data_IF_994350617088
#
_entry.id   IF_994350617088
#
_cell.length_a   1.000
_cell.length_b   1.000
_cell.length_c   1.000
_cell.angle_alpha   90.00
_cell.angle_beta   90.00
_cell.angle_gamma   90.00
#
_symmetry.space_group_name_H-M   'P 1'
#
loop_
_entity.id
_entity.type
_entity.pdbx_description
1 polymer ?
#
# COMPACT_ATOMS: atom_id res chain seq x y z
N UNK A 1 -9.79 7.61 24.93
CA UNK A 1 -11.20 7.54 23.86
C UNK A 1 -11.73 6.43 24.18
N UNK A 2 -13.26 6.28 24.25
CA UNK A 2 -13.50 5.28 24.40
C UNK A 2 -14.04 4.72 23.02
N UNK A 3 -15.13 3.73 23.14
CA UNK A 3 -15.96 2.67 21.65
C UNK A 3 -16.10 3.82 20.43
N UNK A 4 -16.95 4.89 21.51
CA UNK A 4 -17.98 6.00 21.01
C UNK A 4 -16.70 6.70 19.71
N UNK A 5 -15.70 6.93 19.77
CA UNK A 5 -14.32 7.40 19.36
C UNK A 5 -14.12 6.60 17.87
N UNK A 6 -14.69 5.16 17.81
CA UNK A 6 -13.97 4.22 17.03
C UNK A 6 -14.96 3.83 16.22
N UNK A 7 -16.30 3.88 16.55
CA UNK A 7 -17.49 4.00 15.67
C UNK A 7 -17.49 4.29 14.18
N UNK A 8 -17.15 5.57 13.96
CA UNK A 8 -16.58 6.12 12.51
C UNK A 8 -15.83 5.43 11.82
N UNK A 9 -14.56 4.71 11.95
CA UNK A 9 -13.70 3.59 11.83
C UNK A 9 -14.56 2.30 11.29
N UNK A 10 -15.17 1.72 11.94
CA UNK A 10 -15.95 0.76 12.13
C UNK A 10 -17.11 0.41 10.82
N UNK A 11 -17.64 1.96 10.61
CA UNK A 11 -18.56 1.52 9.90
C UNK A 11 -17.87 2.36 8.62
N UNK A 12 -16.85 3.01 8.69
CA UNK A 12 -16.94 3.86 6.95
C UNK A 12 -15.51 3.05 6.33
N UNK A 13 -14.92 2.59 7.06
CA UNK A 13 -13.76 1.36 6.37
C UNK A 13 -14.56 0.13 6.03
N UNK A 14 -15.28 -0.57 6.35
CA UNK A 14 -16.06 -1.83 6.17
C UNK A 14 -17.26 -0.95 4.89
N UNK A 15 -17.67 0.01 4.66
CA UNK A 15 -18.32 0.50 3.36
C UNK A 15 -17.61 1.10 2.13
N UNK A 16 -16.21 1.64 2.83
CA UNK A 16 -15.48 1.60 1.59
C UNK A 16 -14.97 0.67 0.56
N UNK A 17 -14.71 -0.46 1.53
CA UNK A 17 -14.16 -1.88 0.94
C UNK A 17 -15.14 -2.47 0.14
N UNK A 18 -16.50 -2.46 0.85
CA UNK A 18 -17.35 -2.93 0.09
C UNK A 18 -17.99 -2.28 -1.14
N UNK A 19 -18.24 -0.40 -1.16
CA UNK A 19 -18.31 0.30 -1.92
C UNK A 19 -17.13 0.00 -3.46
N UNK A 20 -15.74 -0.06 -2.87
CA UNK A 20 -14.46 -0.21 -4.14
C UNK A 20 -15.05 -1.70 -4.76
N UNK A 21 -15.59 -2.58 -4.03
CA UNK A 21 -15.73 -3.85 -4.53
C UNK A 21 -16.78 -3.99 -5.34
N UNK A 22 -17.79 -3.22 -4.96
CA UNK A 22 -18.78 -3.12 -6.27
C UNK A 22 -18.57 -2.33 -7.32
N UNK A 23 -17.74 -1.26 -7.31
CA UNK A 23 -17.22 -0.39 -8.47
C UNK A 23 -16.10 -1.18 -9.19
N UNK A 24 -15.36 -2.13 -8.07
CA UNK A 24 -14.74 -2.91 -9.22
C UNK A 24 -15.34 -3.48 -10.14
N UNK A 25 -16.18 -4.47 -9.89
CA UNK A 25 -16.72 -5.38 -10.72
C UNK A 25 -16.91 -5.54 -11.81
N UNK A 26 -17.10 -4.38 -12.41
CA UNK A 26 -17.70 -4.46 -13.90
C UNK A 26 -16.43 -4.45 -14.47
N UNK A 27 -15.05 -3.53 -14.29
CA UNK A 27 -13.86 -3.93 -14.84
C UNK A 27 -13.33 -5.28 -14.38
N UNK A 28 -13.67 -5.63 -13.66
CA UNK A 28 -12.81 -7.07 -13.17
C UNK A 28 -13.78 -8.08 -14.06
N UNK A 29 -15.18 -8.08 -14.17
CA UNK A 29 -15.88 -9.11 -14.83
C UNK A 29 -15.43 -9.01 -16.54
N UNK A 30 -15.30 -7.72 -16.99
CA UNK A 30 -14.98 -7.47 -18.34
C UNK A 30 -13.55 -8.23 -18.30
N UNK A 31 -12.66 -7.79 -17.88
CA UNK A 31 -10.92 -8.31 -17.61
C UNK A 31 -11.61 -10.37 -17.34
N UNK A 32 -12.05 -10.83 -16.45
CA UNK A 32 -12.17 -11.75 -16.52
C UNK A 32 -12.87 -12.57 -17.42
N UNK A 33 -13.87 -12.25 -18.12
CA UNK A 33 -14.61 -12.75 -19.36
C UNK A 33 -14.18 -13.01 -20.37
N UNK A 34 -12.81 -11.80 -20.58
CA UNK A 34 -12.25 -12.02 -21.73
C UNK A 34 -11.13 -12.37 -21.74
N UNK A 35 -10.55 -12.82 -20.68
CA UNK A 35 -9.13 -13.49 -20.08
C UNK A 35 -9.08 -14.76 -19.77
N UNK A 36 -10.27 -15.05 -18.94
CA UNK A 36 -10.32 -16.63 -19.05
C UNK A 36 -10.51 -17.63 -19.82
N UNK A 37 -10.80 -17.17 -20.99
CA UNK A 37 -10.97 -18.25 -22.55
C UNK A 37 -9.14 -18.18 -22.38
N UNK A 38 -8.56 -16.77 -22.55
CA UNK A 38 -7.23 -17.01 -23.12
C UNK A 38 -6.31 -17.80 -21.92
N UNK A 39 -6.29 -17.71 -20.83
CA UNK A 39 -5.79 -18.65 -19.25
C UNK A 39 -5.56 -20.18 -19.17
N UNK A 40 -5.80 -20.78 -20.57
CA UNK A 40 -5.49 -22.40 -20.69
C UNK A 40 -4.18 -22.56 -20.45
N UNK A 41 -3.81 -24.08 -20.56
CA UNK A 41 -2.77 -24.05 -21.04
C UNK A 41 -2.42 -24.17 -22.41
N UNK A 42 -1.02 -24.18 -22.33
CA UNK A 42 -0.79 -23.95 -24.27
C UNK A 42 -1.21 -22.33 -25.08
N UNK A 43 -2.03 -21.49 -24.52
CA UNK A 43 -2.65 -20.32 -25.33
C UNK A 43 -2.11 -19.38 -24.99
N UNK A 44 -1.81 -19.21 -23.74
CA UNK A 44 -1.05 -17.97 -23.01
C UNK A 44 -0.36 -17.67 -22.86
N UNK A 45 0.73 -16.49 -22.82
CA UNK A 45 2.09 -16.28 -22.61
C UNK A 45 2.17 -16.14 -21.13
N UNK A 46 0.81 -15.92 -20.02
CA UNK A 46 0.74 -15.53 -18.94
C UNK A 46 0.87 -16.31 -18.17
N UNK A 47 0.33 -18.18 -18.58
CA UNK A 47 0.48 -19.08 -17.84
C UNK A 47 1.76 -19.94 -17.15
N UNK A 48 1.37 -20.15 -15.73
CA UNK A 48 2.21 -20.35 -15.65
C UNK A 48 2.37 -21.78 -14.87
N UNK A 49 2.83 -22.82 -14.82
CA UNK A 49 2.32 -24.50 -14.76
C UNK A 49 3.18 -24.44 -13.10
N UNK A 50 2.79 -23.47 -12.16
CA UNK A 50 3.72 -23.28 -10.73
C UNK A 50 3.40 -24.87 -9.99
N UNK A 51 2.14 -25.26 -10.21
CA UNK A 51 1.78 -26.23 -9.38
C UNK A 51 1.69 -27.79 -10.44
N UNK A 52 2.21 -28.03 -11.57
CA UNK A 52 2.36 -28.76 -12.48
C UNK A 52 0.75 -29.60 -12.75
N UNK A 53 0.03 -28.48 -12.83
CA UNK A 53 -1.54 -28.74 -13.72
C UNK A 53 -2.56 -29.47 -12.31
N UNK A 54 -1.46 -29.23 -10.82
CA UNK A 54 -2.18 -29.90 -9.87
C UNK A 54 -3.34 -29.21 -9.27
N UNK A 55 -3.43 -27.78 -9.71
CA UNK A 55 -3.92 -26.88 -8.66
C UNK A 55 -4.56 -26.26 -9.65
N UNK A 56 -5.69 -26.52 -10.97
CA UNK A 56 -5.43 -25.48 -11.92
C UNK A 56 -6.08 -24.50 -11.71
N UNK A 57 -7.08 -24.41 -10.64
CA UNK A 57 -7.71 -23.14 -10.13
C UNK A 57 -6.67 -21.71 -9.73
N UNK A 58 -5.41 -22.43 -9.26
CA UNK A 58 -4.52 -21.35 -8.74
C UNK A 58 -3.54 -20.98 -10.30
N UNK A 59 -3.30 -21.72 -11.00
CA UNK A 59 -2.54 -21.45 -12.13
C UNK A 59 -3.57 -20.64 -12.70
N UNK A 60 -4.81 -20.70 -13.10
CA UNK A 60 -6.30 -19.64 -13.79
C UNK A 60 -5.97 -18.58 -13.28
N UNK A 61 -6.21 -18.56 -11.82
CA UNK A 61 -6.27 -17.31 -10.81
C UNK A 61 -4.92 -16.19 -10.95
N UNK A 62 -3.89 -17.20 -11.26
CA UNK A 62 -2.39 -16.52 -11.47
C UNK A 62 -2.18 -15.84 -12.89
N UNK A 63 -2.62 -16.29 -13.87
CA UNK A 63 -2.59 -15.81 -14.87
C UNK A 63 -3.38 -14.98 -15.49
N UNK A 64 -4.83 -14.86 -14.87
CA UNK A 64 -5.52 -13.82 -14.80
C UNK A 64 -5.28 -12.91 -14.23
N UNK A 65 -4.19 -12.79 -12.72
CA UNK A 65 -3.41 -11.45 -12.57
C UNK A 65 -2.30 -10.77 -12.63
N UNK A 66 -1.79 -12.17 -13.86
CA UNK A 66 -0.61 -11.76 -14.54
C UNK A 66 -1.35 -10.80 -16.11
N UNK A 67 -1.82 -11.23 -16.48
CA UNK A 67 -2.48 -10.71 -17.55
C UNK A 67 -3.47 -9.19 -17.23
N UNK A 68 -3.64 -8.88 -16.07
CA UNK A 68 -4.20 -7.37 -15.80
C UNK A 68 -2.66 -6.48 -15.72
N UNK A 69 -1.94 -6.89 -14.87
CA UNK A 69 -0.65 -6.40 -14.77
C UNK A 69 -0.09 -5.96 -16.67
N UNK A 70 -0.14 -6.39 -17.22
CA UNK A 70 0.17 -6.90 -18.19
C UNK A 70 -0.07 -5.52 -19.43
N UNK A 71 -1.47 -6.00 -19.03
CA UNK A 71 -2.01 -4.79 -19.83
C UNK A 71 -2.21 -3.82 -19.84
N UNK A 72 -2.11 -3.26 -18.16
CA UNK A 72 -1.61 -2.06 -17.53
C UNK A 72 -0.38 -1.59 -17.89
N UNK A 73 1.15 -2.57 -17.86
CA UNK A 73 2.31 -2.54 -18.11
C UNK A 73 2.75 -2.26 -19.85
N UNK A 74 1.79 -2.46 -20.93
CA UNK A 74 1.79 -2.81 -22.44
C UNK A 74 1.19 -1.04 -22.88
N UNK A 75 0.37 -0.74 -21.83
CA UNK A 75 -0.33 0.08 -22.28
C UNK A 75 0.20 1.26 -21.88
N UNK A 76 0.86 2.67 -22.28
CA UNK A 76 1.25 3.93 -21.61
C UNK A 76 0.68 4.69 -20.68
N UNK A 77 -0.72 5.02 -20.52
CA UNK A 77 -1.45 5.70 -19.56
C UNK A 77 -1.72 4.55 -18.56
N UNK A 78 -1.88 3.60 -18.67
CA UNK A 78 -2.02 2.63 -17.27
C UNK A 78 -0.63 2.35 -16.63
N UNK A 79 0.54 2.25 -17.33
CA UNK A 79 1.81 1.82 -17.15
C UNK A 79 2.42 3.21 -16.12
N UNK A 80 2.29 4.65 -16.97
CA UNK A 80 2.48 5.66 -16.19
C UNK A 80 1.33 6.12 -14.53
N UNK A 81 0.35 5.33 -14.70
CA UNK A 81 -0.83 5.18 -13.46
C UNK A 81 0.18 4.50 -12.60
N UNK A 82 0.46 3.11 -12.99
CA UNK A 82 1.24 2.31 -11.73
C UNK A 82 2.09 2.94 -11.28
N UNK A 83 3.50 3.31 -11.86
CA UNK A 83 4.64 3.90 -11.39
C UNK A 83 3.92 5.05 -10.34
N UNK A 84 3.15 6.17 -10.71
CA UNK A 84 2.49 6.86 -10.07
C UNK A 84 1.91 6.08 -8.77
N UNK A 85 1.24 5.52 -8.60
CA UNK A 85 0.62 4.60 -7.59
C UNK A 85 1.67 4.05 -7.06
N UNK A 86 2.47 3.42 -7.01
CA UNK A 86 3.49 2.41 -6.69
C UNK A 86 4.25 3.50 -6.03
N UNK A 87 4.98 4.92 -6.47
CA UNK A 87 5.92 5.61 -5.71
C UNK A 87 4.91 6.42 -4.79
N UNK A 88 3.84 6.70 -4.89
CA UNK A 88 3.18 8.07 -3.61
C UNK A 88 2.33 7.55 -2.91
N UNK A 89 1.87 5.87 -3.11
CA UNK A 89 0.99 5.07 -2.44
C UNK A 89 1.67 3.70 -1.31
N UNK A 90 2.06 3.01 -2.84
CA UNK A 90 2.52 1.69 -2.20
C UNK A 90 3.38 1.33 -1.54
N UNK A 91 4.44 2.48 -1.94
CA UNK A 91 5.90 2.53 -0.81
C UNK A 91 5.84 2.83 0.46
N UNK A 92 4.73 3.98 0.43
CA UNK A 92 4.76 4.33 2.00
C UNK A 92 3.71 3.88 2.69
N UNK A 93 2.90 2.63 2.22
CA UNK A 93 2.09 2.40 3.48
C UNK A 93 3.23 1.19 3.20
N UNK A 94 3.16 0.49 2.58
CA UNK A 94 4.22 -1.13 2.75
C UNK A 94 5.08 -0.66 4.15
N UNK A 95 5.96 0.45 3.63
CA UNK A 95 6.87 0.78 5.14
C UNK A 95 6.05 0.52 6.51
N UNK A 96 4.75 1.29 6.28
CA UNK A 96 4.04 2.02 7.58
C UNK A 96 3.54 0.30 8.02
N UNK A 97 3.26 -0.37 6.95
CA UNK A 97 2.44 -1.79 7.45
C UNK A 97 3.68 -2.74 8.27
N UNK A 98 4.80 -2.43 7.69
CA UNK A 98 6.35 -3.05 8.20
C UNK A 98 6.61 -2.64 9.71
N UNK A 99 7.03 -1.23 9.67
CA UNK A 99 6.99 -1.15 11.02
C UNK A 99 5.62 -1.46 12.01
N UNK A 100 4.63 -1.34 11.35
CA UNK A 100 3.69 -1.52 12.65
C UNK A 100 3.75 -2.87 12.78
N UNK A 101 4.28 -4.36 11.90
CA UNK A 101 4.27 -5.55 12.21
C UNK A 101 5.78 -5.90 13.31
N UNK A 102 6.82 -4.90 13.40
CA UNK A 102 7.90 -5.54 13.53
C UNK A 102 8.26 -4.39 15.17
N UNK A 103 7.20 -4.37 15.30
CA UNK A 103 7.00 -3.41 16.49
C UNK A 103 7.29 -4.64 18.04
N UNK A 104 8.41 -4.31 19.36
CA UNK A 104 8.25 -5.27 20.55
C UNK A 104 6.81 -5.11 20.99
N UNK A 105 6.69 -6.25 22.23
CA UNK A 105 5.70 -6.82 22.72
C UNK A 105 4.55 -7.44 21.84
N UNK A 106 4.19 -7.05 20.38
CA UNK A 106 3.01 -7.63 19.85
C UNK A 106 2.58 -9.12 19.80
N UNK A 107 1.47 -9.27 20.05
CA UNK A 107 1.44 -10.98 19.52
C UNK A 107 2.11 -11.10 18.77
N UNK A 108 2.11 -12.47 18.30
CA UNK A 108 2.92 -13.23 16.90
C UNK A 108 1.91 -13.16 16.31
N UNK A 109 0.78 -12.96 16.29
CA UNK A 109 -0.40 -12.56 15.17
C UNK A 109 -0.11 -11.14 14.52
N UNK A 110 0.28 -10.36 15.13
CA UNK A 110 0.47 -8.90 15.12
C UNK A 110 1.46 -8.65 13.75
N UNK A 111 2.65 -9.42 14.37
CA UNK A 111 4.12 -9.84 13.38
C UNK A 111 3.68 -10.44 12.19
N UNK A 112 2.42 -11.37 12.25
CA UNK A 112 2.48 -11.47 10.64
C UNK A 112 1.24 -10.92 9.74
N UNK A 113 0.87 -9.46 10.43
CA UNK A 113 0.11 -9.20 9.82
C UNK A 113 0.41 -8.21 7.88
N UNK A 114 1.77 -7.85 8.41
CA UNK A 114 2.28 -7.80 7.40
C UNK A 114 2.19 -8.81 6.06
N UNK A 115 2.63 -9.71 6.12
CA UNK A 115 2.57 -11.14 5.26
C UNK A 115 0.97 -11.00 5.25
N UNK A 116 0.09 -11.38 6.08
CA UNK A 116 -1.23 -11.69 5.93
C UNK A 116 -1.78 -10.34 4.92
N UNK A 117 -2.17 -9.48 5.36
CA UNK A 117 -2.69 -8.64 4.74
C UNK A 117 -1.83 -8.51 3.43
N UNK A 118 -0.80 -7.99 2.91
CA UNK A 118 0.36 -8.17 1.67
C UNK A 118 -0.36 -9.35 0.77
N UNK A 119 -0.44 -10.31 1.23
CA UNK A 119 -1.34 -11.60 0.54
C UNK A 119 -2.29 -11.45 0.13
N UNK A 120 -2.74 -10.74 0.92
CA UNK A 120 -4.94 -10.60 0.37
C UNK A 120 -4.76 -9.93 -0.41
N UNK A 121 -3.79 -8.53 -0.14
CA UNK A 121 -3.87 -7.22 -1.14
C UNK A 121 -3.40 -8.09 -2.68
N UNK A 122 -2.55 -8.95 -2.84
CA UNK A 122 -2.47 -9.90 -4.24
C UNK A 122 -3.50 -10.35 -4.82
N UNK A 123 -4.50 -11.24 -3.90
CA UNK A 123 -5.67 -11.79 -4.07
C UNK A 123 -6.98 -11.03 -4.81
N UNK A 124 -6.93 -9.79 -3.79
CA UNK A 124 -8.14 -8.90 -3.92
C UNK A 124 -7.67 -7.93 -4.87
N UNK A 125 -7.60 -6.96 -3.87
CA UNK A 125 -6.56 -5.72 -4.38
C UNK A 125 -6.10 -4.48 -2.94
N UNK A 126 -5.52 -3.98 -2.92
CA UNK A 126 -4.83 -2.82 -2.24
C UNK A 126 -6.05 -2.17 -1.66
N UNK A 127 -7.24 -1.50 -2.40
CA UNK A 127 -8.46 -0.66 -2.30
C UNK A 127 -9.57 -1.56 -1.29
N UNK A 128 -9.44 -2.90 -1.59
CA UNK A 128 -10.46 -3.60 -1.02
C UNK A 128 -9.63 -4.25 0.54
N UNK A 129 -8.45 -4.40 0.97
CA UNK A 129 -7.74 -5.09 1.47
C UNK A 129 -7.52 -4.17 2.77
N UNK A 130 -6.87 -2.74 2.03
CA UNK A 130 -6.42 -1.52 3.45
C UNK A 130 -6.95 -0.98 3.99
N UNK A 131 -8.51 -0.75 4.16
CA UNK A 131 -9.24 -0.36 4.78
C UNK A 131 -9.86 -1.47 6.19
N UNK A 132 -10.07 -2.41 5.88
CA UNK A 132 -9.77 -3.46 6.81
C UNK A 132 -8.22 -3.79 7.54
N UNK A 133 -7.24 -3.61 7.01
CA UNK A 133 -5.81 -3.39 7.52
C UNK A 133 -5.79 -2.34 8.80
N UNK A 134 -6.26 -1.20 8.14
CA UNK A 134 -6.66 0.38 8.94
C UNK A 134 -8.08 -0.18 10.31
N UNK A 135 -8.86 -0.61 10.09
CA UNK A 135 -9.46 -1.17 11.31
C UNK A 135 -9.07 -1.69 12.08
N UNK A 136 -8.46 -3.01 11.81
CA UNK A 136 -7.46 -3.72 12.65
C UNK A 136 -6.64 -2.81 13.59
N UNK A 137 -5.75 -1.67 12.95
CA UNK A 137 -5.02 -1.21 13.20
C UNK A 137 -5.64 -0.22 14.56
N UNK A 138 -6.94 0.51 14.30
CA UNK A 138 -7.31 1.54 15.19
C UNK A 138 -8.15 0.46 16.25
N UNK A 139 -8.64 -0.50 15.98
CA UNK A 139 -9.19 -1.08 17.00
C UNK A 139 -8.60 -1.73 17.85
N UNK A 140 -7.22 -2.65 17.42
CA UNK A 140 -6.34 -3.51 17.88
C UNK A 140 -4.93 -2.87 18.40
N UNK A 141 -4.44 -2.13 17.54
CA UNK A 141 -3.48 -1.71 17.81
C UNK A 141 -2.71 -0.38 17.91
N UNK A 142 -4.27 0.25 18.50
CA UNK A 142 -4.16 1.99 18.62
C UNK A 142 -3.35 1.81 20.01
N UNK A 143 -2.37 3.10 19.73
CA UNK A 143 -1.52 4.27 20.40
C UNK A 143 -0.93 4.02 22.18
N UNK A 144 -1.80 3.11 22.77
CA UNK A 144 -1.40 3.10 24.27
C UNK A 144 -0.67 2.35 24.52
N UNK A 145 -0.07 1.22 24.17
CA UNK A 145 0.88 0.50 24.30
C UNK A 145 2.08 -0.23 23.10
N UNK A 146 1.70 0.95 21.96
CA UNK A 146 2.71 1.44 20.80
C UNK A 146 4.39 1.61 21.56
N UNK A 147 5.06 0.76 21.23
CA UNK A 147 6.77 0.97 21.93
C UNK A 147 7.39 1.70 20.64
N UNK A 148 8.23 2.37 20.86
CA UNK A 148 9.41 2.87 19.45
C UNK A 148 9.75 1.95 18.98
N UNK A 149 10.31 2.04 17.79
CA UNK A 149 10.72 0.90 16.71
C UNK A 149 12.35 0.90 17.38
N UNK A 150 13.04 -0.30 17.29
CA UNK A 150 14.46 -0.28 17.28
C UNK A 150 15.32 -0.17 16.75
N UNK A 151 16.40 0.15 16.16
CA UNK A 151 17.16 0.14 14.91
C UNK A 151 17.13 -0.43 13.94
N UNK A 152 17.39 -1.76 14.69
CA UNK A 152 17.37 -3.26 13.94
C UNK A 152 15.87 -3.45 13.51
N UNK A 153 14.64 -3.22 13.98
CA UNK A 153 13.41 -3.01 13.29
C UNK A 153 12.94 -2.38 12.56
N UNK A 154 13.40 -0.83 12.59
CA UNK A 154 13.39 0.07 11.56
C UNK A 154 14.57 -0.79 10.24
N UNK A 155 15.47 -0.96 10.34
CA UNK A 155 16.22 -1.24 9.55
C UNK A 155 15.64 -2.58 8.71
N UNK A 156 15.68 -3.62 9.33
CA UNK A 156 14.69 -4.50 8.71
C UNK A 156 13.69 -4.64 7.93
N UNK A 157 12.70 -3.53 8.52
CA UNK A 157 11.51 -3.37 7.93
C UNK A 157 11.74 -2.66 6.49
N UNK A 158 12.57 -1.38 6.78
CA UNK A 158 12.87 -1.07 5.18
C UNK A 158 13.45 -1.74 4.20
N UNK A 159 14.57 -3.20 4.67
CA UNK A 159 15.16 -3.87 4.31
C UNK A 159 14.14 -4.79 2.97
N UNK A 160 13.21 -5.21 3.80
CA UNK A 160 12.17 -6.20 3.59
C UNK A 160 11.13 -5.58 2.44
N UNK A 161 10.83 -4.12 2.85
CA UNK A 161 10.23 -3.24 1.84
C UNK A 161 11.19 -3.37 0.58
N UNK A 162 12.41 -2.37 0.86
CA UNK A 162 13.10 -2.47 -0.48
C UNK A 162 13.13 -3.70 -1.23
N UNK A 163 13.95 -5.12 -0.48
CA UNK A 163 13.81 -6.33 -1.45
C UNK A 163 12.61 -6.96 -2.33
N UNK A 164 11.38 -7.28 -1.10
CA UNK A 164 10.48 -7.60 -1.09
C UNK A 164 9.62 -7.42 -2.35
N UNK A 165 9.38 -5.29 -2.12
CA UNK A 165 7.94 -4.93 -2.79
C UNK A 165 9.06 -3.81 -3.79
N UNK A 166 9.71 -3.33 -3.39
CA UNK A 166 10.57 -2.52 -4.44
C UNK A 166 11.46 -3.05 -5.40
N UNK A 167 12.25 -4.07 -4.98
CA UNK A 167 12.76 -4.80 -6.32
C UNK A 167 12.45 -5.45 -7.60
N UNK A 168 11.27 -6.20 -6.66
CA UNK A 168 10.15 -6.48 -7.11
C UNK A 168 9.31 -6.38 -8.23
N UNK A 169 8.87 -5.09 -7.71
CA UNK A 169 7.74 -3.99 -8.83
C UNK A 169 8.52 -3.71 -9.85
N UNK A 170 9.92 -3.25 -9.71
CA UNK A 170 11.20 -2.31 -10.52
C UNK A 170 11.65 -3.81 -11.21
N UNK A 171 11.84 -4.80 -10.84
CA UNK A 171 11.69 -6.00 -12.20
C UNK A 171 10.60 -6.57 -12.73
N UNK A 172 9.52 -6.44 -12.26
CA UNK A 172 8.32 -6.35 -13.03
C UNK A 172 7.92 -5.48 -14.06
N UNK A 173 8.03 -4.25 -13.45
CA UNK A 173 7.45 -2.83 -14.61
C UNK A 173 8.45 -3.39 -15.47
N UNK A 174 10.18 -3.27 -15.65
CA UNK A 174 11.11 -3.13 -16.57
C UNK A 174 11.92 -4.29 -16.99
N UNK A 175 11.22 -5.54 -16.57
CA UNK A 175 11.22 -6.52 -17.68
C UNK A 175 10.63 -7.28 -18.35
N UNK A 176 9.35 -6.79 -18.00
CA UNK A 176 8.12 -7.00 -18.07
C UNK A 176 7.46 -8.40 -18.90
N UNK A 177 8.27 -9.27 -18.27
CA UNK A 177 8.54 -10.76 -18.09
C UNK A 177 7.05 -11.74 -17.31
N UNK A 178 6.61 -12.42 -17.74
CA UNK A 178 5.27 -12.97 -17.26
C UNK A 178 5.90 -14.16 -15.66
N UNK A 179 7.32 -13.99 -15.53
CA UNK A 179 8.07 -14.84 -14.93
C UNK A 179 8.27 -13.26 -13.62
N UNK A 180 8.55 -12.49 -14.19
CA UNK A 180 9.11 -11.42 -13.03
C UNK A 180 7.75 -11.01 -12.54
N UNK A 181 6.31 -11.16 -13.13
CA UNK A 181 5.31 -10.59 -12.58
C UNK A 181 5.01 -12.12 -11.57
N UNK A 182 4.87 -13.05 -11.74
CA UNK A 182 4.78 -13.85 -11.24
C UNK A 182 5.58 -14.08 -9.87
N UNK A 183 6.92 -13.81 -9.67
CA UNK A 183 7.77 -13.77 -8.50
C UNK A 183 7.49 -12.37 -7.95
N UNK A 184 6.80 -10.84 -8.63
CA UNK A 184 5.90 -9.70 -7.38
C UNK A 184 4.90 -10.84 -7.13
N UNK A 185 3.94 -11.38 -7.67
CA UNK A 185 2.83 -12.05 -6.46
C UNK A 185 2.98 -12.67 -4.84
N UNK A 186 4.17 -13.00 -5.46
CA UNK A 186 5.43 -13.31 -3.51
C UNK A 186 6.18 -12.37 -3.22
N UNK A 187 5.70 -10.99 -3.40
CA UNK A 187 6.63 -10.31 -2.92
C UNK A 187 6.31 -10.00 -1.22
N UNK A 188 5.00 -10.24 -0.74
CA UNK A 188 4.74 -10.63 0.32
C UNK A 188 5.53 -10.70 1.61
N UNK A 189 5.54 -12.21 0.53
CA UNK A 189 6.71 -13.59 1.53
C UNK A 189 8.08 -13.35 1.18
N UNK A 190 8.82 -12.53 0.02
CA UNK A 190 9.92 -11.76 0.01
C UNK A 190 10.50 -11.21 1.03
N UNK A 191 9.42 -9.96 1.19
CA UNK A 191 9.66 -9.09 2.53
C UNK A 191 9.23 -9.55 3.66
N UNK A 192 8.77 -10.53 4.02
CA UNK A 192 8.88 -11.15 5.44
C UNK A 192 10.33 -12.16 5.37
N UNK A 193 10.44 -12.30 4.72
CA UNK A 193 12.09 -13.39 4.64
C UNK A 193 12.81 -12.57 4.97
N UNK A 194 13.17 -11.31 3.89
CA UNK A 194 14.20 -10.73 4.40
C UNK A 194 14.09 -9.95 5.26
N UNK A 195 13.10 -9.36 5.77
CA UNK A 195 13.01 -8.99 7.17
C UNK A 195 13.47 -9.90 8.07
N UNK A 196 13.23 -11.26 8.02
CA UNK A 196 13.36 -12.26 9.48
C UNK A 196 14.89 -12.11 9.08
N UNK A 197 15.38 -12.41 7.98
CA UNK A 197 16.91 -12.83 7.70
C UNK A 197 17.62 -11.19 8.18
N UNK A 198 17.29 -10.19 7.73
CA UNK A 198 17.92 -9.03 8.53
C UNK A 198 17.81 -8.96 9.80
N UNK A 199 16.52 -9.36 10.77
CA UNK A 199 16.97 -9.54 11.54
C UNK A 199 17.85 -10.19 12.50
N UNK A 200 17.78 -11.30 12.01
CA UNK A 200 18.57 -12.54 12.45
C UNK A 200 19.67 -12.17 13.00
N UNK A 201 20.84 -11.35 11.53
CA UNK A 201 21.90 -10.99 11.16
C UNK A 201 22.51 -9.85 12.42
N UNK A 202 21.57 -9.31 12.53
CA UNK A 202 21.81 -7.78 13.32
C UNK A 202 21.07 -8.05 14.52
N UNK A 203 22.16 -7.48 15.59
CA UNK A 203 22.16 -7.14 17.11
C UNK A 203 21.88 -5.75 17.22
N UNK A 204 20.85 -5.04 17.37
CA UNK A 204 20.50 -3.61 18.10
C UNK A 204 19.25 -3.16 18.86
N UNK A 205 19.81 -2.50 20.01
CA UNK A 205 18.84 -2.00 20.64
C UNK A 205 18.57 -0.99 20.83
N UNK A 206 19.59 0.12 20.15
CA UNK A 206 19.38 1.99 20.12
C UNK A 206 18.04 1.87 19.38
N UNK A 207 18.27 3.51 19.42
CA UNK A 207 16.46 3.74 19.13
C UNK A 207 16.48 3.95 17.64
N UNK A 208 15.21 3.35 17.13
CA UNK A 208 15.15 3.39 15.17
C UNK A 208 14.48 4.51 14.99
N UNK A 209 13.79 5.48 15.63
CA UNK A 209 13.64 6.83 15.54
C UNK A 209 14.39 7.60 14.34
N UNK A 210 15.76 8.08 14.54
CA UNK A 210 16.36 8.23 13.44
C UNK A 210 16.41 7.91 11.68
N UNK A 211 16.84 6.90 11.83
CA UNK A 211 16.09 6.31 10.74
C UNK A 211 15.26 5.98 10.04
N UNK A 212 13.80 5.84 10.89
CA UNK A 212 12.16 5.70 10.40
C UNK A 212 12.12 6.99 10.02
N UNK A 213 12.78 8.23 10.84
CA UNK A 213 12.47 9.55 10.39
C UNK A 213 12.96 9.93 8.77
N UNK A 214 14.18 9.48 8.31
CA UNK A 214 14.75 9.88 7.24
C UNK A 214 14.04 9.04 6.19
N UNK A 215 13.63 7.60 6.37
CA UNK A 215 13.02 7.19 5.87
C UNK A 215 11.68 7.89 4.99
N UNK A 216 10.85 8.24 6.09
CA UNK A 216 9.71 8.95 5.47
C UNK A 216 9.84 10.15 5.00
N UNK A 217 11.03 11.01 5.33
CA UNK A 217 11.17 12.15 4.83
C UNK A 217 11.60 11.98 3.55
N UNK A 218 11.98 10.73 3.29
CA UNK A 218 12.90 10.22 2.16
C UNK A 218 11.63 9.93 1.00
N UNK A 219 10.62 9.32 1.50
CA UNK A 219 9.59 8.89 1.23
C UNK A 219 8.60 10.21 0.44
N UNK A 220 8.67 11.02 1.68
CA UNK A 220 7.80 12.17 1.13
C UNK A 220 8.27 12.93 0.46
N UNK A 221 9.48 13.26 -0.07
CA UNK A 221 10.16 13.88 -1.14
C UNK A 221 9.65 13.41 -2.10
N UNK A 222 9.96 11.88 -2.31
CA UNK A 222 9.52 11.22 -3.66
C UNK A 222 8.70 10.54 -4.10
N UNK A 223 7.69 10.78 -3.16
CA UNK A 223 5.90 11.08 -3.44
C UNK A 223 5.50 12.18 -3.98
N UNK A 224 5.84 13.46 -3.38
CA UNK A 224 5.95 14.70 -3.92
C UNK A 224 6.17 14.84 -5.24
N UNK A 225 7.66 14.82 -5.37
CA UNK A 225 8.65 15.13 -6.54
C UNK A 225 7.62 14.32 -7.71
N UNK A 226 6.95 12.83 -7.67
CA UNK A 226 6.37 11.90 -8.24
C UNK A 226 4.85 12.90 -8.71
N UNK A 227 3.89 13.42 -7.62
CA UNK A 227 3.02 13.79 -7.73
C UNK A 227 3.16 15.47 -8.61
N UNK A 228 4.19 16.18 -8.13
CA UNK A 228 4.10 17.50 -9.05
C UNK A 228 4.79 16.92 -10.14
N UNK A 229 5.62 16.00 -11.08
CA UNK A 229 6.40 15.86 -12.07
C UNK A 229 4.73 15.53 -13.06
N UNK A 230 3.87 14.77 -12.30
CA UNK A 230 2.71 14.16 -13.09
C UNK A 230 2.06 15.22 -13.51
N UNK A 231 1.52 16.16 -12.27
CA UNK A 231 0.59 17.38 -12.90
C UNK A 231 1.13 18.25 -13.19
N UNK A 232 2.51 18.47 -13.30
CA UNK A 232 2.88 20.08 -13.68
C UNK A 232 3.51 19.55 -15.01
N UNK A 233 4.49 18.88 -14.64
CA UNK A 233 5.43 18.37 -15.90
C UNK A 233 4.58 17.42 -17.04
N UNK A 234 4.09 16.20 -16.52
CA UNK A 234 3.39 15.52 -17.64
C UNK A 234 2.31 15.95 -18.23
N UNK A 235 1.51 16.71 -17.81
CA UNK A 235 0.39 17.42 -17.72
C UNK A 235 0.26 18.59 -18.34
N UNK A 236 1.37 19.05 -17.83
CA UNK A 236 1.49 21.11 -18.03
C UNK A 236 0.66 21.64 -17.35
N UNK A 237 0.12 21.70 -16.46
CA UNK A 237 -0.80 22.26 -14.80
C UNK A 237 -1.81 21.77 -15.80
N UNK A 238 -2.38 21.27 -16.40
CA UNK A 238 -3.83 21.08 -17.49
C UNK A 238 -4.47 20.55 -15.78
N UNK A 239 -5.30 20.72 -14.73
CA UNK A 239 -6.12 20.08 -14.19
C UNK A 239 -7.29 18.67 -15.08
N UNK A 240 -8.07 19.43 -16.07
CA UNK A 240 -8.38 18.56 -16.34
C UNK A 240 -8.02 17.41 -17.01
N UNK A 241 -7.01 17.13 -17.81
CA UNK A 241 -5.95 16.05 -17.92
C UNK A 241 -5.53 15.68 -16.92
N UNK A 242 -5.22 16.17 -15.99
CA UNK A 242 -4.65 15.36 -14.65
C UNK A 242 -5.80 14.76 -14.11
N UNK A 243 -7.05 14.78 -14.04
CA UNK A 243 -8.07 14.82 -13.53
C UNK A 243 -8.60 13.83 -14.46
N UNK A 244 -9.00 13.34 -15.50
CA UNK A 244 -9.30 12.06 -16.20
C UNK A 244 -7.85 10.93 -16.27
N UNK A 245 -6.80 11.53 -16.10
CA UNK A 245 -5.50 10.77 -15.41
C UNK A 245 -5.94 10.20 -13.87
N UNK A 246 -6.29 10.81 -13.11
CA UNK A 246 -6.68 10.38 -11.17
C UNK A 246 -8.13 9.66 -11.57
N UNK A 247 -8.78 9.96 -12.19
CA UNK A 247 -10.82 9.73 -11.81
C UNK A 247 -10.98 8.29 -12.95
N UNK A 248 -11.16 7.27 -11.82
CA UNK A 248 -11.91 6.29 -13.29
C UNK A 248 -13.07 6.56 -13.64
N UNK A 249 -13.21 6.43 -14.87
CA UNK A 249 -14.30 6.03 -15.49
C UNK A 249 -15.27 4.80 -14.98
N UNK A 250 -16.22 5.02 -15.19
CA UNK A 250 -17.69 4.18 -14.73
C UNK A 250 -17.58 2.85 -15.60
N UNK A 251 -17.46 2.95 -17.45
CA UNK A 251 -17.42 2.17 -17.76
C UNK A 251 -15.63 2.02 -18.92
N UNK A 252 -15.29 0.79 -18.68
CA UNK A 252 -13.77 1.33 -19.91
C UNK A 252 -14.39 0.88 -21.55
N UNK A 253 -13.46 1.82 -21.87
CA UNK A 253 -13.51 1.20 -23.59
C UNK A 253 -12.45 0.21 -24.06
N UNK A 254 -11.47 -0.24 -23.39
CA UNK A 254 -10.38 -1.45 -23.70
C UNK A 254 -10.01 -2.06 -22.59
N UNK A 255 -9.75 -3.03 -22.85
CA UNK A 255 -9.06 -4.19 -21.59
C UNK A 255 -8.09 -3.16 -20.72
N UNK A 256 -7.13 -2.31 -21.45
CA UNK A 256 -6.67 -1.58 -20.53
C UNK A 256 -6.87 -0.49 -19.99
N UNK A 257 -7.56 0.01 -20.53
CA UNK A 257 -8.82 1.00 -19.93
C UNK A 257 -9.42 0.12 -18.51
N UNK A 258 -9.75 -1.07 -18.89
CA UNK A 258 -10.49 -1.73 -17.44
C UNK A 258 -9.51 -1.90 -16.34
N UNK A 259 -8.33 -2.43 -16.79
CA UNK A 259 -7.09 -2.13 -15.64
C UNK A 259 -6.71 -0.88 -15.31
N UNK A 260 -6.80 -0.33 -16.33
CA UNK A 260 -6.38 1.41 -15.33
C UNK A 260 -7.51 2.12 -14.17
N UNK A 261 -8.59 1.38 -14.51
CA UNK A 261 -9.82 1.72 -14.30
C UNK A 261 -9.58 1.10 -12.15
N UNK A 262 -9.39 -0.38 -12.65
CA UNK A 262 -9.15 -0.80 -11.51
C UNK A 262 -8.02 -0.36 -10.50
N UNK A 263 -6.44 0.23 -11.00
CA UNK A 263 -5.74 0.44 -10.25
C UNK A 263 -6.40 2.49 -9.80
N UNK A 264 -7.21 2.66 -10.60
CA UNK A 264 -7.79 4.14 -10.18
C UNK A 264 -8.04 4.09 -9.12
N UNK A 265 -9.26 3.39 -9.18
CA UNK A 265 -10.44 2.91 -8.01
C UNK A 265 -9.37 2.17 -6.81
N UNK A 266 -8.45 1.49 -6.99
CA UNK A 266 -7.59 1.32 -5.48
C UNK A 266 -6.82 2.28 -5.20
N UNK A 267 -6.15 3.23 -5.70
CA UNK A 267 -5.69 4.17 -5.23
C UNK A 267 -6.61 5.36 -4.52
N UNK A 268 -7.94 5.40 -5.35
CA UNK A 268 -8.78 6.43 -4.40
C UNK A 268 -8.66 5.60 -3.25
N UNK A 269 -9.54 4.17 -3.23
CA UNK A 269 -9.66 3.42 -1.71
C UNK A 269 -8.50 3.33 -0.93
N UNK A 270 -7.32 3.32 -1.30
CA UNK A 270 -6.52 3.28 -0.49
C UNK A 270 -5.80 4.85 0.34
N UNK A 271 -6.15 5.76 -0.45
CA UNK A 271 -6.01 7.13 -0.18
C UNK A 271 -6.97 8.14 1.05
N UNK A 272 -8.14 7.46 0.36
CA UNK A 272 -9.27 7.75 2.02
C UNK A 272 -8.80 7.13 2.69
N UNK A 273 -8.70 5.81 2.70
CA UNK A 273 -8.52 4.90 3.80
C UNK A 273 -7.77 4.95 4.40
N UNK A 274 -6.15 5.35 4.15
CA UNK A 274 -5.15 6.07 4.71
C UNK A 274 -5.51 7.37 5.59
N UNK A 275 -6.15 7.99 4.80
CA UNK A 275 -6.39 9.80 4.98
C UNK A 275 -7.24 9.47 6.77
N UNK A 276 -8.47 8.24 6.25
CA UNK A 276 -9.19 8.11 8.19
C UNK A 276 -8.34 7.77 8.62
N UNK A 277 -7.53 6.93 8.15
CA UNK A 277 -6.63 6.13 9.58
C UNK A 277 -5.54 6.98 10.35
N UNK A 278 -5.41 8.23 9.17
CA UNK A 278 -4.26 9.04 9.85
C UNK A 278 -4.89 10.22 11.07
N UNK A 279 -6.32 9.97 11.07
CA UNK A 279 -7.19 10.66 11.65
C UNK A 279 -6.91 10.27 13.37
N UNK A 280 -6.75 8.72 13.43
CA UNK A 280 -6.30 8.31 14.70
C UNK A 280 -4.99 8.27 15.34
N UNK A 281 -4.18 9.63 14.56
CA UNK A 281 -3.23 9.83 15.28
C UNK A 281 -2.86 10.69 16.26
N UNK A 282 -4.75 11.62 15.76
CA UNK A 282 -4.67 13.02 17.14
C UNK A 282 -5.04 12.48 18.27
N UNK A 283 -4.67 13.25 19.34
CA UNK A 283 -4.29 12.84 20.69
C UNK A 283 -4.92 14.22 21.11
N UNK A 284 -6.14 15.31 20.60
CA UNK A 284 -6.42 16.17 20.67
C UNK A 284 -7.61 16.72 19.39
N UNK A 285 -8.51 16.95 20.07
CA UNK A 285 -9.52 17.85 18.77
C UNK A 285 -8.81 18.83 17.94
N UNK A 286 -7.88 19.53 18.74
CA UNK A 286 -6.78 20.43 17.83
C UNK A 286 -5.93 19.60 16.54
N UNK A 287 -5.84 18.82 16.79
CA UNK A 287 -4.76 17.97 15.98
C UNK A 287 -5.75 17.02 15.10
N UNK A 288 -6.72 16.70 15.54
CA UNK A 288 -8.00 16.42 14.49
C UNK A 288 -8.45 17.04 13.56
N UNK A 289 -8.62 18.39 14.09
CA UNK A 289 -8.68 19.53 12.48
C UNK A 289 -7.76 19.73 11.88
N UNK A 290 -6.65 19.56 12.22
CA UNK A 290 -5.04 19.95 12.03
C UNK A 290 -4.96 18.46 10.97
N UNK A 291 -5.41 17.25 11.24
CA UNK A 291 -4.66 16.03 10.62
C UNK A 291 -5.96 16.31 9.24
N UNK A 292 -7.46 16.53 9.02
CA UNK A 292 -7.82 16.23 8.27
C UNK A 292 -8.01 17.75 7.25
N UNK A 293 -7.16 19.23 7.87
CA UNK A 293 -7.12 20.05 7.40
C UNK A 293 -5.28 19.18 6.50
N UNK A 294 -4.62 19.14 6.93
CA UNK A 294 -3.53 18.32 6.25
C UNK A 294 -3.51 17.17 5.37
N UNK A 295 -4.61 16.49 5.80
CA UNK A 295 -4.92 15.39 4.34
C UNK A 295 -5.90 15.74 3.36
N UNK A 296 -6.32 17.17 3.62
CA UNK A 296 -6.81 17.52 2.02
C UNK A 296 -5.32 18.89 1.49
N UNK A 297 -5.26 19.61 2.28
CA UNK A 297 -4.27 20.80 2.01
C UNK A 297 -2.89 19.97 1.44
N UNK A 298 -2.47 19.42 2.23
CA UNK A 298 -1.49 18.46 1.73
C UNK A 298 -1.64 17.41 0.65
N UNK A 299 -2.26 16.73 0.71
CA UNK A 299 -3.38 16.07 -0.37
C UNK A 299 -3.40 16.33 -1.71
N UNK A 300 -4.03 17.62 -1.69
CA UNK A 300 -3.84 18.59 -2.97
C UNK A 300 -1.94 19.02 -3.23
N UNK A 301 -1.68 19.44 -2.58
CA UNK A 301 -0.28 20.35 -3.29
C UNK A 301 0.80 18.84 -3.18
N UNK A 302 1.31 18.33 -2.46
CA UNK A 302 2.10 16.95 -2.29
C UNK A 302 1.66 15.73 -2.85
N UNK A 303 0.36 16.08 -3.07
CA UNK A 303 -0.19 14.46 -3.08
C UNK A 303 -0.35 13.99 -1.72
N UNK A 304 -1.35 12.71 -1.98
CA UNK A 304 -1.88 12.09 -0.65
C UNK A 304 -1.45 11.06 -0.16
N UNK A 305 -0.33 10.34 -1.11
CA UNK A 305 0.79 9.62 -0.65
C UNK A 305 1.85 10.50 0.45
N UNK A 306 2.54 11.31 -0.32
CA UNK A 306 3.33 12.38 0.60
C UNK A 306 2.62 12.82 1.92
N UNK A 307 1.42 13.51 2.10
CA UNK A 307 1.03 13.85 2.98
C UNK A 307 0.74 12.95 3.98
N UNK A 308 0.61 11.40 3.38
CA UNK A 308 0.51 10.45 4.20
C UNK A 308 1.94 10.09 5.19
N UNK A 309 3.52 10.05 4.28
CA UNK A 309 4.05 10.13 5.12
C UNK A 309 4.46 10.97 6.24
N UNK A 310 3.96 12.34 6.13
CA UNK A 310 4.23 13.27 6.77
C UNK A 310 3.70 13.07 8.18
N UNK A 311 1.89 13.34 8.18
CA UNK A 311 1.42 12.60 9.15
C UNK A 311 2.05 10.90 10.07
N UNK A 312 2.17 9.92 9.10
CA UNK A 312 2.88 9.09 9.83
C UNK A 312 4.15 9.42 10.48
N UNK A 313 5.16 10.24 10.09
CA UNK A 313 6.22 10.72 10.33
C UNK A 313 5.96 11.40 12.18
N UNK A 314 4.98 12.15 11.60
CA UNK A 314 4.11 13.38 13.10
C UNK A 314 3.84 12.15 13.80
N UNK A 315 3.00 11.29 14.00
CA UNK A 315 2.80 9.97 14.97
C UNK A 315 3.78 9.40 15.39
N UNK A 316 5.25 8.72 14.65
CA UNK A 316 6.34 8.01 15.37
C UNK A 316 7.26 9.24 16.29
N UNK A 317 7.30 10.90 16.08
CA UNK A 317 7.54 11.68 16.89
C UNK A 317 6.85 11.69 18.24
N UNK A 318 5.62 11.90 17.79
CA UNK A 318 4.78 11.59 19.59
C UNK A 318 5.06 10.91 19.92
N UNK A 319 5.35 9.59 19.67
CA UNK A 319 5.43 8.08 20.36
C UNK A 319 6.65 8.19 20.85
N UNK A 320 8.19 8.78 20.55
CA UNK A 320 8.92 9.00 21.12
C UNK A 320 9.35 9.85 22.22
N UNK A 321 8.72 10.63 22.23
CA UNK A 321 8.54 11.86 23.22
C UNK A 321 7.63 11.37 24.09
N UNK A 322 7.12 10.40 24.36
CA UNK A 322 6.12 9.92 25.22
C UNK A 322 7.12 8.76 26.15
N UNK A 323 8.38 8.04 25.31
CA UNK A 323 8.93 7.16 26.00
C UNK A 323 9.76 8.15 26.75
N UNK A 324 10.47 9.07 26.09
CA UNK A 324 11.70 9.96 26.69
C UNK A 324 10.68 10.74 28.40
N UNK A 325 10.03 11.31 28.48
CA UNK A 325 9.21 11.61 29.45
C UNK A 325 8.42 10.59 30.67
N UNK A 326 8.30 9.49 30.26
CA UNK A 326 8.58 8.15 31.14
C UNK A 326 10.23 7.99 31.91
N UNK A 327 10.91 7.65 30.98
CA UNK A 327 12.21 7.24 31.28
C UNK A 327 13.24 8.81 32.37
N UNK A 328 12.23 9.32 32.59
CA UNK A 328 12.93 10.75 32.98
C UNK A 328 12.19 10.82 34.18
N UNK A 329 11.18 9.93 34.35
CA UNK A 329 10.38 10.05 35.88
C UNK A 329 10.54 8.84 36.73
N UNK A 330 11.22 7.93 36.15
CA UNK A 330 12.11 6.57 36.85
C UNK A 330 13.27 7.01 37.23
#
# INVERSE_FOLDING_TARGET
MGLLYKLPAILLLPALSVGVRILLKPNLVALVTDFVPQCRAATSPYYMPITSGTVPRVESMLCTLLSVFHLAMEDEHANAFLGYFGTTWITPLLLFTSLESSRKNRQYIVSLSQLFFGFASQLFTLGVVMPWYFLYFIVFLSDKQARPTTQRQAEASIFGVLVGWTATSVAMTRLTSPTNTTIFQFAPIIAFLAQEVYLSLRASTKPGYPIVKATYILFFFAAAAKHIATAVVKFHGDLHAFGSFMVPTLHADSLAGAALNVFQLDFWAVAIAGGLATMWFARSQKQLIGLVLWSVLGGTVFGSGAAFCAAALWRESTLETVVESKERKD
#
